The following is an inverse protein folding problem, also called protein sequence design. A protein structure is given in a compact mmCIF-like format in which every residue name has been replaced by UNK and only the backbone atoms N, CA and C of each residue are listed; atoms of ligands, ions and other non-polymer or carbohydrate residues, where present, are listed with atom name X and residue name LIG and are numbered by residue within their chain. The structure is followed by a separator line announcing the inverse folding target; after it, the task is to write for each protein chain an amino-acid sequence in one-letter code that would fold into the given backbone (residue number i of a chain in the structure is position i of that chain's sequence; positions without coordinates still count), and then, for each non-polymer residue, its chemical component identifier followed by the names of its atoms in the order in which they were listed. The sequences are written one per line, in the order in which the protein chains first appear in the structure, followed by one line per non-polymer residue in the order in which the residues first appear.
data_IF_330880529625
#
_entry.id   IF_330880529625
#
_cell.length_a   1.000
_cell.length_b   1.000
_cell.length_c   1.000
_cell.angle_alpha   90.00
_cell.angle_beta   90.00
_cell.angle_gamma   90.00
#
_symmetry.space_group_name_H-M   'P 1'
#
loop_
_entity.id
_entity.type
_entity.pdbx_description
1 polymer ?
#
# COMPACT_ATOMS: atom_id res chain seq x y z
N UNK A 1 22.72 -12.23 -17.45
CA UNK A 1 21.37 -11.24 -17.70
C UNK A 1 20.90 -10.34 -16.28
N UNK A 2 21.26 -8.94 -15.83
CA UNK A 2 20.98 -8.09 -14.89
C UNK A 2 19.49 -8.47 -14.52
N UNK A 3 19.14 -8.67 -13.16
CA UNK A 3 17.86 -8.75 -12.24
C UNK A 3 17.53 -7.61 -11.71
N UNK A 4 16.69 -6.63 -11.54
CA UNK A 4 16.28 -5.38 -11.17
C UNK A 4 14.41 -6.13 -10.39
N UNK A 5 14.52 -6.53 -9.30
CA UNK A 5 13.05 -5.81 -9.08
C UNK A 5 12.60 -4.70 -8.97
N UNK A 6 11.33 -4.45 -10.26
CA UNK A 6 10.30 -3.26 -10.14
C UNK A 6 10.40 -2.62 -8.72
N UNK A 7 10.34 -1.43 -8.99
CA UNK A 7 9.82 -1.03 -7.60
C UNK A 7 8.27 -0.63 -7.31
N UNK A 8 7.62 -1.48 -7.81
CA UNK A 8 6.12 -1.41 -7.99
C UNK A 8 5.84 -2.82 -7.39
N UNK A 9 7.27 -3.78 -7.63
CA UNK A 9 6.84 -4.71 -6.78
C UNK A 9 7.41 -4.65 -4.70
N UNK A 10 8.45 -4.06 -5.23
CA UNK A 10 8.96 -3.58 -3.78
C UNK A 10 7.93 -2.64 -2.99
N UNK A 11 7.65 -1.49 -3.60
CA UNK A 11 6.45 -1.23 -3.11
C UNK A 11 5.19 -1.68 -2.65
N UNK A 12 4.84 -2.38 -3.75
CA UNK A 12 3.66 -3.12 -3.21
C UNK A 12 3.88 -4.17 -1.90
N UNK A 13 4.74 -4.74 -1.87
CA UNK A 13 5.20 -5.45 -0.88
C UNK A 13 5.21 -4.64 0.75
N UNK A 14 5.71 -3.55 0.57
CA UNK A 14 6.19 -2.75 1.72
C UNK A 14 5.04 -2.18 2.05
N UNK A 15 4.05 -2.08 1.41
CA UNK A 15 2.58 -1.36 1.99
C UNK A 15 1.71 -2.75 2.78
N UNK A 16 1.79 -4.14 1.65
CA UNK A 16 1.38 -5.27 2.44
C UNK A 16 1.33 -5.58 3.71
N UNK A 17 2.76 -5.48 3.32
CA UNK A 17 3.60 -5.85 5.16
C UNK A 17 3.08 -4.99 5.67
N UNK A 18 3.09 -3.44 5.79
CA UNK A 18 2.68 -2.46 7.05
C UNK A 18 1.32 -2.39 7.16
N UNK A 19 0.23 -2.55 6.16
CA UNK A 19 -0.84 -2.47 6.54
C UNK A 19 -1.26 -4.08 6.79
N UNK A 20 -0.99 -5.18 6.97
CA UNK A 20 -0.99 -6.10 7.60
C UNK A 20 -0.44 -6.54 8.71
N UNK A 21 0.69 -5.55 9.50
CA UNK A 21 0.82 -5.45 10.97
C UNK A 21 0.20 -4.56 11.33
N UNK A 22 -0.21 -3.56 11.05
CA UNK A 22 -1.05 -2.61 11.57
C UNK A 22 -2.59 -3.01 11.78
N UNK A 23 -3.02 -4.52 10.98
CA UNK A 23 -4.32 -4.73 11.05
C UNK A 23 -5.14 -4.23 10.31
N UNK A 24 -4.37 -3.53 9.04
CA UNK A 24 -5.84 -2.94 8.16
C UNK A 24 -6.02 -3.92 7.12
N UNK A 25 -6.81 -4.42 7.86
CA UNK A 25 -7.61 -5.80 6.75
C UNK A 25 -8.35 -6.11 6.80
N UNK A 26 -9.49 -4.80 6.45
CA UNK A 26 -11.18 -4.33 6.56
C UNK A 26 -11.32 -2.77 6.07
N UNK A 27 -12.27 -2.57 5.98
CA UNK A 27 -12.61 -1.05 5.93
C UNK A 27 -12.59 -0.47 6.72
N UNK A 28 -13.16 -0.79 8.07
CA UNK A 28 -13.56 -0.09 9.40
C UNK A 28 -12.04 -0.70 9.81
N UNK A 29 -10.80 -0.98 9.65
CA UNK A 29 -9.84 -1.26 10.37
C UNK A 29 -8.16 -0.52 9.14
N UNK A 30 -9.15 0.33 8.32
CA UNK A 30 -8.12 0.90 7.05
C UNK A 30 -7.29 1.78 7.79
N UNK A 31 -6.42 2.03 7.26
CA UNK A 31 -5.10 3.18 7.91
C UNK A 31 -4.66 3.77 6.88
N UNK A 32 -4.10 5.16 6.79
CA UNK A 32 -3.59 5.83 6.04
C UNK A 32 -2.39 5.16 5.58
N UNK A 33 -1.34 5.39 5.02
CA UNK A 33 0.15 4.70 4.48
C UNK A 33 0.80 5.20 5.61
N UNK A 34 0.90 6.60 6.30
CA UNK A 34 1.42 7.02 7.10
C UNK A 34 1.19 6.58 8.12
N UNK A 35 0.02 6.35 8.80
CA UNK A 35 -0.36 5.44 10.30
C UNK A 35 0.09 4.17 10.04
N UNK A 36 0.22 3.38 8.62
CA UNK A 36 0.82 2.31 8.86
C UNK A 36 2.24 2.30 9.28
N UNK A 37 3.06 3.11 9.17
CA UNK A 37 4.14 3.00 9.24
C UNK A 37 5.01 3.02 7.73
N UNK A 38 4.21 3.20 6.25
CA UNK A 38 5.13 2.79 5.06
C UNK A 38 6.27 4.21 4.91
N UNK A 39 7.33 4.07 4.96
CA UNK A 39 8.53 5.18 4.37
C UNK A 39 7.66 5.87 3.16
N UNK A 40 7.74 6.94 2.83
CA UNK A 40 7.19 7.92 1.69
C UNK A 40 6.22 7.63 1.85
N UNK A 41 4.66 7.88 3.12
CA UNK A 41 3.73 7.47 2.46
C UNK A 41 2.84 8.40 1.88
N UNK A 42 3.55 9.34 0.82
CA UNK A 42 3.06 10.25 -0.13
C UNK A 42 3.98 10.31 -1.08
N UNK A 43 4.63 9.51 -1.67
CA UNK A 43 5.48 8.78 -2.33
C UNK A 43 5.02 8.18 -3.44
N UNK A 44 5.61 7.86 -4.62
CA UNK A 44 5.12 6.66 -5.27
C UNK A 44 3.38 6.97 -5.30
N UNK A 45 3.00 8.11 -5.85
CA UNK A 45 1.03 7.78 -5.64
C UNK A 45 1.06 7.17 -7.05
N UNK A 46 1.55 7.28 -8.01
CA UNK A 46 1.47 6.05 -9.51
C UNK A 46 0.89 4.52 -8.91
N UNK A 47 2.05 4.44 -8.41
CA UNK A 47 2.15 2.94 -8.04
C UNK A 47 1.35 2.55 -6.86
N UNK A 48 0.96 3.73 -6.21
CA UNK A 48 -0.27 3.15 -5.15
C UNK A 48 -1.31 3.29 -5.89
N UNK A 49 -2.10 3.86 -6.79
CA UNK A 49 -3.25 4.20 -7.53
C UNK A 49 -2.92 3.04 -8.17
N UNK A 50 -2.05 2.15 -8.60
CA UNK A 50 -2.07 1.39 -9.85
C UNK A 50 -2.49 0.42 -8.96
N UNK A 51 -1.80 -0.12 -8.03
CA UNK A 51 -2.73 -1.11 -6.77
C UNK A 51 -3.39 -1.20 -6.68
N UNK A 52 -4.45 -0.28 -6.46
CA UNK A 52 -5.86 0.62 -6.24
C UNK A 52 -6.31 -0.25 -7.07
N UNK A 53 -6.26 0.31 -8.17
CA UNK A 53 -7.00 0.32 -9.44
C UNK A 53 -6.34 -1.66 -9.79
N UNK A 54 -5.79 -2.48 -9.58
CA UNK A 54 -5.85 -3.84 -9.66
C UNK A 54 -5.76 -4.63 -8.50
N UNK A 55 -6.49 -4.02 -7.60
CA UNK A 55 -7.13 -4.90 -6.16
C UNK A 55 -6.20 -5.49 -5.16
N UNK A 56 -5.20 -5.32 -5.62
CA UNK A 56 -4.25 -5.77 -4.56
C UNK A 56 -4.60 -4.91 -3.23
N UNK A 57 -4.31 -3.68 -3.04
CA UNK A 57 -5.12 -3.23 -1.74
C UNK A 57 -6.26 -2.35 -1.84
N UNK A 58 -7.11 -2.03 -1.31
CA UNK A 58 -8.66 -1.54 -0.92
C UNK A 58 -8.09 0.27 -0.55
N UNK A 59 -8.88 1.18 -1.05
CA UNK A 59 -8.84 2.80 -0.68
C UNK A 59 -10.35 3.00 -0.06
N UNK A 60 -10.37 3.47 1.01
CA UNK A 60 -11.80 4.00 1.53
C UNK A 60 -11.82 5.59 1.31
N UNK A 61 -13.19 6.21 1.13
CA UNK A 61 -13.24 7.44 1.21
C UNK A 61 -12.58 8.36 2.24
N UNK A 62 -12.08 7.98 2.66
CA UNK A 62 -11.22 8.79 3.73
C UNK A 62 -9.86 9.06 3.61
N UNK A 63 -9.14 8.41 2.43
CA UNK A 63 -7.99 8.16 2.08
C UNK A 63 -7.50 7.03 2.99
N UNK A 64 -8.33 6.39 3.56
CA UNK A 64 -7.15 4.73 4.07
C UNK A 64 -7.02 3.44 3.00
N UNK A 65 -6.16 2.98 3.30
CA UNK A 65 -6.14 1.77 2.85
C UNK A 65 -5.87 0.28 3.70
N UNK A 66 -6.77 -0.71 2.92
CA UNK A 66 -6.62 -1.75 3.62
C UNK A 66 -6.26 -3.06 2.69
N UNK A 67 -6.18 -4.35 3.36
CA UNK A 67 -5.35 -5.63 2.35
C UNK A 67 -6.83 -6.36 2.75
#
# INVERSE_FOLDING_TARGET
MAFFPPITLIRKNVIIKQLTACGATSESTAKTLAEAGVINPDGFKRITEHLVKSGVIHKTSDNKYYV
#
